data_IF_814501483759
#
_entry.id   IF_814501483759
#
_cell.length_a   1.000
_cell.length_b   1.000
_cell.length_c   1.000
_cell.angle_alpha   90.00
_cell.angle_beta   90.00
_cell.angle_gamma   90.00
#
_symmetry.space_group_name_H-M   'P 1'
#
loop_
_entity.id
_entity.type
_entity.pdbx_description
1 polymer ?
#
# COMPACT_ATOMS: atom_id res chain seq x y z
N UNK A 1 24.28 7.45 -18.44
CA UNK A 1 23.46 8.18 -17.83
C UNK A 1 22.21 8.03 -17.47
N UNK A 2 20.88 8.08 -16.61
CA UNK A 2 19.47 7.28 -16.64
C UNK A 2 19.49 6.47 -15.87
N UNK A 3 19.11 7.52 -14.58
CA UNK A 3 18.22 6.50 -13.95
C UNK A 3 17.02 5.89 -14.22
N UNK A 4 16.33 4.29 -13.73
CA UNK A 4 15.14 4.19 -13.78
C UNK A 4 14.31 5.07 -13.54
N UNK A 5 12.95 4.72 -14.06
CA UNK A 5 12.17 5.62 -13.30
C UNK A 5 10.61 4.69 -13.27
N UNK A 6 10.42 4.39 -12.01
CA UNK A 6 9.64 3.51 -12.01
C UNK A 6 7.85 3.71 -12.06
N UNK A 7 7.58 5.03 -12.13
CA UNK A 7 6.23 5.49 -11.59
C UNK A 7 5.52 5.25 -12.23
N UNK A 8 5.45 4.80 -13.76
CA UNK A 8 4.85 3.86 -14.96
C UNK A 8 4.55 2.56 -14.55
N UNK A 9 6.08 2.23 -14.05
CA UNK A 9 5.57 0.55 -13.35
C UNK A 9 4.45 0.53 -12.03
N UNK A 10 4.17 1.26 -11.16
CA UNK A 10 4.07 1.67 -9.83
C UNK A 10 2.14 2.15 -10.25
N UNK A 11 2.11 2.75 -11.64
CA UNK A 11 0.82 3.09 -11.77
C UNK A 11 0.42 2.22 -12.65
N UNK A 12 0.50 0.96 -13.12
CA UNK A 12 -0.16 0.55 -14.00
C UNK A 12 -0.05 -1.07 -12.94
N UNK A 13 0.45 -1.42 -11.77
CA UNK A 13 0.63 -2.32 -10.53
C UNK A 13 -1.03 -1.36 -9.78
N UNK A 14 -1.03 0.10 -9.69
CA UNK A 14 -1.83 0.27 -8.54
C UNK A 14 -3.41 0.14 -9.88
N UNK A 15 -3.22 -0.10 -10.87
CA UNK A 15 -4.38 0.16 -12.01
C UNK A 15 -5.00 -1.90 -11.91
N UNK A 16 -3.91 -2.60 -11.97
CA UNK A 16 -4.31 -4.03 -11.61
C UNK A 16 -4.93 -4.34 -10.24
N UNK A 17 -4.64 -3.69 -9.38
CA UNK A 17 -4.66 -3.55 -8.09
C UNK A 17 -6.17 -2.91 -7.70
N UNK A 18 -6.79 -2.55 -8.19
CA UNK A 18 -7.69 -1.17 -8.10
C UNK A 18 -7.61 -0.04 -6.84
N UNK A 19 -6.38 -0.19 -6.97
CA UNK A 19 -5.92 1.42 -6.21
C UNK A 19 -6.42 2.97 -6.98
N UNK A 20 -7.70 3.38 -6.34
CA UNK A 20 -8.08 4.39 -6.88
C UNK A 20 -7.82 5.91 -6.45
N UNK A 21 -7.04 5.61 -5.28
CA UNK A 21 -7.07 7.20 -4.64
C UNK A 21 -5.82 6.99 -3.53
N UNK A 22 -5.47 7.83 -2.76
CA UNK A 22 -4.15 7.88 -2.54
C UNK A 22 -4.64 8.59 -1.00
N UNK A 23 -3.70 8.29 0.06
CA UNK A 23 -2.96 7.21 0.53
C UNK A 23 -3.43 5.56 0.11
N UNK A 24 -3.10 4.90 -0.25
CA UNK A 24 -3.03 3.54 0.05
C UNK A 24 -2.14 2.51 0.88
N UNK A 25 -2.29 1.86 1.27
CA UNK A 25 -1.67 0.80 2.68
C UNK A 25 -1.81 -0.57 2.11
N UNK A 26 -0.87 -1.80 1.73
CA UNK A 26 -1.52 -3.00 1.75
C UNK A 26 -0.74 -3.77 2.49
N UNK A 27 -0.51 -4.34 3.49
CA UNK A 27 -0.23 -5.01 4.64
C UNK A 27 0.45 -6.40 4.32
N UNK A 28 1.23 -7.11 4.68
CA UNK A 28 1.77 -8.45 4.33
C UNK A 28 0.74 -9.58 4.18
N UNK A 29 -0.33 -9.61 4.81
CA UNK A 29 -1.32 -9.88 5.07
C UNK A 29 -2.68 -9.77 3.92
N UNK A 30 -2.20 -9.00 2.96
CA UNK A 30 -3.02 -8.54 2.12
C UNK A 30 -4.02 -7.67 2.21
N UNK A 31 -4.18 -7.47 3.62
CA UNK A 31 -5.21 -5.91 4.18
C UNK A 31 -5.07 -4.92 3.65
N UNK A 32 -6.17 -3.95 3.47
CA UNK A 32 -5.65 -3.12 2.87
C UNK A 32 -6.38 -1.70 3.61
N UNK A 33 -5.62 -0.61 3.57
CA UNK A 33 -6.18 0.77 4.05
C UNK A 33 -6.31 1.88 3.01
N UNK A 34 -7.72 2.28 2.60
CA UNK A 34 -7.75 3.38 1.72
C UNK A 34 -8.05 4.55 2.48
N UNK A 35 -7.36 5.49 1.82
CA UNK A 35 -7.27 6.99 2.65
C UNK A 35 -6.18 7.08 3.87
N UNK A 36 -6.34 8.20 4.06
CA UNK A 36 -5.42 8.32 5.56
C UNK A 36 -6.09 7.27 6.64
N UNK A 37 -5.16 7.05 7.37
CA UNK A 37 -6.05 6.09 8.80
C UNK A 37 -5.17 6.76 9.82
N UNK A 38 -5.85 6.74 11.06
CA UNK A 38 -5.06 6.79 11.96
C UNK A 38 -4.02 6.00 12.50
N UNK A 39 -2.89 6.51 13.66
CA UNK A 39 -1.99 5.47 13.57
C UNK A 39 -2.31 4.54 14.32
N UNK A 40 -3.15 4.71 15.52
CA UNK A 40 -3.61 3.24 16.57
C UNK A 40 -3.99 2.25 15.24
N UNK A 41 -4.75 2.46 14.18
CA UNK A 41 -5.29 1.54 13.51
C UNK A 41 -4.19 1.07 12.70
N UNK A 42 -3.40 1.54 11.98
CA UNK A 42 -2.49 0.87 11.60
C UNK A 42 -1.23 0.15 12.14
N UNK A 43 -0.85 0.70 13.59
CA UNK A 43 -0.20 -0.08 14.33
C UNK A 43 -0.74 -1.69 14.58
N UNK A 44 -1.96 -1.63 15.26
CA UNK A 44 -3.45 -2.54 15.35
C UNK A 44 -3.14 -3.28 13.91
N UNK A 45 -3.13 -3.05 12.71
CA UNK A 45 -3.31 -3.80 11.70
C UNK A 45 -1.62 -4.46 11.31
N UNK A 46 -0.69 -3.81 11.65
CA UNK A 46 0.73 -4.07 11.35
C UNK A 46 1.16 -5.40 12.64
N UNK A 47 0.85 -5.06 13.76
CA UNK A 47 1.02 -6.62 14.91
C UNK A 47 -0.28 -7.49 14.72
N UNK A 48 -0.85 -7.58 13.93
CA UNK A 48 -1.79 -8.80 13.36
C UNK A 48 -1.27 -9.30 12.17
N UNK A 49 -0.53 -8.39 11.16
CA UNK A 49 0.28 -8.51 9.94
C UNK A 49 1.43 -9.40 10.26
N UNK A 50 2.30 -9.25 11.02
CA UNK A 50 3.58 -9.73 11.77
C UNK A 50 3.72 -10.90 11.96
N UNK A 51 2.08 -11.42 12.71
CA UNK A 51 2.09 -13.14 13.39
C UNK A 51 2.41 -14.01 12.22
N UNK A 52 3.18 -14.70 11.97
CA UNK A 52 3.35 -16.07 11.13
C UNK A 52 2.06 -16.84 11.39
#
# INVERSE_FOLDING_TARGET
MGCDNPIRRIAQFAKQHRITGTSTTVLADGRRFVGAVPLAKLEKGLGRSARP
#
